data_IF_054551435356
#
_entry.id   IF_054551435356
#
_cell.length_a   1.000
_cell.length_b   1.000
_cell.length_c   1.000
_cell.angle_alpha   90.00
_cell.angle_beta   90.00
_cell.angle_gamma   90.00
#
_symmetry.space_group_name_H-M   'P 1'
#
loop_
_entity.id
_entity.type
_entity.pdbx_description
1 polymer ?
#
# COMPACT_ATOMS: atom_id res chain seq x y z
N UNK A 1 10.35 1.88 -33.77
CA UNK A 1 9.37 1.47 -32.10
C UNK A 1 9.06 0.20 -32.51
N UNK A 2 9.64 -0.78 -32.06
CA UNK A 2 9.65 -2.11 -31.93
C UNK A 2 8.24 -2.13 -31.37
N UNK A 3 7.62 -3.72 -31.89
CA UNK A 3 5.82 -3.92 -31.38
C UNK A 3 5.59 -3.81 -30.04
N UNK A 4 6.76 -4.74 -29.25
CA UNK A 4 6.96 -4.23 -27.92
C UNK A 4 7.01 -3.01 -27.05
N UNK A 5 7.56 -2.00 -27.25
CA UNK A 5 7.43 -0.87 -26.94
C UNK A 5 5.59 -0.21 -26.58
N UNK A 6 4.90 -0.70 -27.82
CA UNK A 6 3.74 -0.46 -28.17
C UNK A 6 3.00 -1.01 -27.16
N UNK A 7 3.23 -2.47 -27.00
CA UNK A 7 2.14 -3.54 -26.22
C UNK A 7 2.42 -2.87 -24.81
N UNK A 8 3.72 -2.55 -24.23
CA UNK A 8 4.04 -2.03 -22.85
C UNK A 8 2.97 -0.77 -22.78
N UNK A 9 3.40 0.36 -23.33
CA UNK A 9 2.33 1.18 -23.64
C UNK A 9 0.96 1.34 -23.14
N UNK A 10 0.63 0.46 -23.87
CA UNK A 10 -0.40 0.06 -23.86
C UNK A 10 -1.47 -0.33 -22.56
N UNK A 11 -0.38 -1.67 -22.00
CA UNK A 11 -1.01 -2.25 -20.85
C UNK A 11 -0.41 -1.05 -19.78
N UNK A 12 1.03 -0.30 -19.45
CA UNK A 12 0.46 0.74 -19.08
C UNK A 12 -0.73 2.07 -18.60
N UNK A 13 -1.02 2.28 -19.97
CA UNK A 13 -1.84 3.72 -20.13
C UNK A 13 -3.44 2.87 -19.23
N UNK A 14 -3.48 1.38 -19.70
CA UNK A 14 -4.32 0.90 -19.13
C UNK A 14 -4.44 0.60 -17.48
N UNK A 15 -3.63 0.10 -17.11
CA UNK A 15 -3.29 -0.29 -15.93
C UNK A 15 -3.48 1.20 -14.97
N UNK A 16 -2.78 2.45 -15.56
CA UNK A 16 -2.68 3.59 -15.04
C UNK A 16 -4.30 4.06 -14.98
N UNK A 17 -5.35 3.75 -16.20
CA UNK A 17 -6.66 4.34 -15.95
C UNK A 17 -7.44 3.69 -14.68
N UNK A 18 -7.21 2.21 -14.16
CA UNK A 18 -7.84 1.48 -14.14
C UNK A 18 -7.37 1.62 -12.20
N UNK A 19 -6.20 2.19 -11.78
CA UNK A 19 -5.47 2.54 -11.04
C UNK A 19 -6.27 3.52 -10.34
N UNK A 20 -6.03 5.08 -11.60
CA UNK A 20 -6.68 6.33 -10.91
C UNK A 20 -8.21 6.18 -10.46
N UNK A 21 -9.08 5.13 -11.52
CA UNK A 21 -10.33 4.63 -10.85
C UNK A 21 -10.61 4.26 -9.66
N UNK A 22 -9.95 3.16 -9.38
CA UNK A 22 -9.56 2.63 -7.71
C UNK A 22 -9.35 3.36 -6.96
N UNK A 23 -8.62 4.71 -7.15
CA UNK A 23 -8.33 5.75 -5.97
C UNK A 23 -9.67 6.74 -6.13
N UNK A 24 -10.37 6.84 -7.07
CA UNK A 24 -11.52 8.03 -6.63
C UNK A 24 -12.70 7.06 -5.92
N UNK A 25 -12.71 5.95 -6.31
CA UNK A 25 -13.67 5.28 -5.16
C UNK A 25 -13.55 4.76 -3.77
N UNK A 26 -12.01 4.45 -4.02
CA UNK A 26 -11.89 4.46 -2.28
C UNK A 26 -11.79 5.85 -1.83
N UNK A 27 -10.96 6.79 -2.24
CA UNK A 27 -11.36 8.48 -1.58
C UNK A 27 -12.68 8.50 -1.25
N UNK A 28 -13.67 8.49 -2.30
CA UNK A 28 -15.43 8.37 -1.79
C UNK A 28 -15.48 7.97 -0.83
N UNK A 29 -15.31 6.22 -0.87
CA UNK A 29 -15.48 5.85 0.59
C UNK A 29 -14.64 6.54 1.49
N UNK A 30 -13.51 6.69 1.64
CA UNK A 30 -13.06 7.02 2.97
C UNK A 30 -13.73 8.59 2.97
N UNK A 31 -13.79 9.07 2.47
CA UNK A 31 -15.11 10.52 2.93
C UNK A 31 -16.42 10.08 3.29
N UNK A 32 -17.39 9.00 2.47
CA UNK A 32 -18.24 8.88 2.94
C UNK A 32 -18.35 8.04 4.49
N UNK A 33 -17.45 7.71 4.58
CA UNK A 33 -16.87 6.91 5.92
C UNK A 33 -16.70 7.90 7.16
N UNK A 34 -15.76 8.66 6.81
CA UNK A 34 -15.19 10.03 7.68
C UNK A 34 -15.82 10.94 7.99
N UNK A 35 -17.08 11.54 7.17
CA UNK A 35 -18.10 12.33 7.29
C UNK A 35 -18.60 12.68 8.34
N UNK A 36 -19.73 11.26 8.49
CA UNK A 36 -20.70 11.17 9.50
C UNK A 36 -19.86 11.15 10.67
N UNK A 37 -18.73 10.52 11.07
CA UNK A 37 -18.05 10.37 12.18
C UNK A 37 -17.45 12.08 12.84
N UNK A 38 -17.26 12.50 11.81
CA UNK A 38 -16.61 14.05 12.08
C UNK A 38 -17.67 15.31 12.26
N UNK A 39 -18.92 14.69 11.41
CA UNK A 39 -20.22 15.60 11.82
C UNK A 39 -20.96 15.37 12.75
N UNK A 40 -21.08 14.04 13.40
CA UNK A 40 -21.92 13.77 14.26
C UNK A 40 -21.60 13.75 15.84
N UNK A 41 -20.48 14.31 15.33
CA UNK A 41 -20.03 14.83 17.57
C UNK A 41 -19.13 13.84 18.08
N UNK A 42 -19.27 12.65 17.77
CA UNK A 42 -19.08 11.54 18.82
C UNK A 42 -17.22 11.45 18.69
N UNK A 43 -16.77 12.29 19.50
CA UNK A 43 -15.21 11.75 20.08
C UNK A 43 -15.79 11.05 21.02
N UNK A 44 -16.36 9.67 20.77
CA UNK A 44 -16.01 8.16 21.31
C UNK A 44 -14.76 7.61 20.78
N UNK A 45 -13.52 8.05 21.67
CA UNK A 45 -12.01 7.96 21.27
C UNK A 45 -12.32 6.13 21.04
N UNK A 46 -12.99 4.85 20.83
CA UNK A 46 -12.56 3.71 21.68
C UNK A 46 -14.17 2.57 20.58
N UNK A 47 -14.10 2.90 19.50
CA UNK A 47 -14.52 1.67 19.35
C UNK A 47 -13.36 1.25 17.71
N UNK A 48 -13.02 0.32 18.38
CA UNK A 48 -12.04 -0.56 17.63
C UNK A 48 -12.16 -0.44 16.30
N UNK A 49 -13.82 -1.09 15.79
CA UNK A 49 -14.19 -1.20 14.39
C UNK A 49 -13.91 0.23 13.68
N UNK A 50 -14.21 1.30 14.16
CA UNK A 50 -14.14 2.72 13.33
C UNK A 50 -12.75 3.14 13.27
N UNK A 51 -12.03 3.13 14.17
CA UNK A 51 -10.83 3.23 13.76
C UNK A 51 -9.66 2.55 12.88
N UNK A 52 -10.30 1.13 13.10
CA UNK A 52 -9.35 0.54 12.03
C UNK A 52 -10.30 0.32 10.49
N UNK A 53 -11.38 0.43 10.60
CA UNK A 53 -11.73 0.76 9.07
C UNK A 53 -11.31 2.14 8.68
N UNK A 54 -11.19 3.01 9.19
CA UNK A 54 -10.87 4.24 9.12
C UNK A 54 -9.03 4.49 8.00
N UNK A 55 -8.27 3.70 9.33
CA UNK A 55 -7.12 3.54 8.60
C UNK A 55 -6.99 2.48 8.14
N UNK A 56 -7.44 1.40 8.00
CA UNK A 56 -7.74 0.90 6.47
C UNK A 56 -7.80 1.13 5.12
N UNK A 57 -9.16 1.95 5.24
CA UNK A 57 -9.36 2.64 4.00
C UNK A 57 -8.23 4.18 3.70
N UNK A 58 -7.72 4.61 4.09
CA UNK A 58 -6.44 5.07 4.29
C UNK A 58 -4.96 4.19 3.82
N UNK A 59 -4.77 3.10 4.10
CA UNK A 59 -3.89 2.32 3.73
C UNK A 59 -4.26 1.61 2.34
N UNK A 60 -5.68 1.84 2.29
CA UNK A 60 -6.01 0.80 0.94
C UNK A 60 -5.33 2.13 -0.31
N UNK A 61 -6.06 3.76 -0.11
CA UNK A 61 -5.96 4.75 -0.76
C UNK A 61 -3.93 4.89 -0.69
N UNK A 62 -2.99 5.09 0.39
CA UNK A 62 -1.56 4.71 0.15
C UNK A 62 -1.31 3.95 -0.75
N UNK A 63 -2.08 2.47 -0.89
CA UNK A 63 -1.50 1.53 -1.80
C UNK A 63 -1.91 1.55 -3.33
N UNK A 64 -2.57 2.20 -3.64
CA UNK A 64 -3.29 2.74 -5.03
C UNK A 64 -2.35 3.73 -5.39
N UNK A 65 -2.04 4.68 -4.63
CA UNK A 65 -1.35 5.89 -4.95
C UNK A 65 0.12 5.43 -5.14
N UNK A 66 0.89 4.69 -4.25
CA UNK A 66 2.12 3.97 -4.80
C UNK A 66 2.72 3.03 -5.79
N UNK A 67 1.37 2.27 -5.87
CA UNK A 67 1.31 1.42 -7.24
C UNK A 67 1.64 2.53 -8.57
N UNK A 68 0.21 3.37 -8.15
CA UNK A 68 0.39 4.36 -9.52
C UNK A 68 1.56 4.98 -9.73
N UNK A 69 2.34 5.54 -8.39
CA UNK A 69 3.75 5.65 -9.21
C UNK A 69 4.99 4.71 -9.17
N UNK A 70 4.76 3.17 -8.78
CA UNK A 70 5.47 2.38 -8.93
C UNK A 70 5.72 2.11 -10.48
N UNK A 71 4.52 2.34 -11.01
CA UNK A 71 4.27 1.89 -12.70
C UNK A 71 4.64 2.79 -13.55
N UNK A 72 4.26 3.99 -13.55
CA UNK A 72 3.82 5.01 -14.54
C UNK A 72 5.19 5.42 -13.75
N UNK A 73 6.57 5.97 -13.02
CA UNK A 73 7.73 6.17 -13.31
C UNK A 73 8.84 5.18 -14.01
N UNK A 74 8.96 4.08 -13.71
CA UNK A 74 9.33 3.51 -14.65
C UNK A 74 9.21 3.26 -16.22
N UNK A 75 8.05 3.66 -16.69
CA UNK A 75 7.52 4.02 -18.53
C UNK A 75 7.86 5.21 -18.58
N UNK A 76 8.58 6.13 -17.56
CA UNK A 76 9.00 7.46 -18.13
C UNK A 76 10.44 7.62 -18.50
N UNK A 77 11.11 6.40 -17.69
CA UNK A 77 12.59 6.47 -17.81
C UNK A 77 12.93 4.95 -18.54
N UNK A 78 13.34 5.08 -19.95
CA UNK A 78 14.14 4.20 -20.14
C UNK A 78 15.63 2.88 -19.68
N UNK A 79 14.79 2.67 -18.39
CA UNK A 79 15.78 1.51 -17.74
C UNK A 79 14.47 0.72 -16.98
N UNK A 80 14.38 -0.55 -17.66
CA UNK A 80 13.32 -1.44 -17.52
C UNK A 80 14.09 -2.37 -16.32
N UNK A 81 14.27 -1.67 -15.02
CA UNK A 81 14.12 -2.24 -13.71
C UNK A 81 13.61 -1.96 -13.24
N UNK A 82 11.98 -2.39 -12.60
CA UNK A 82 11.11 -2.16 -11.84
C UNK A 82 11.75 -2.44 -10.47
N UNK A 83 11.70 -0.93 -10.17
CA UNK A 83 12.48 -0.27 -8.71
C UNK A 83 12.91 -1.23 -7.56
N UNK A 84 13.39 -2.45 -7.43
CA UNK A 84 12.59 -3.61 -6.27
C UNK A 84 12.32 -3.57 -4.83
N UNK A 85 13.18 -1.78 -5.13
CA UNK A 85 12.98 -0.92 -3.80
C UNK A 85 11.49 -0.31 -3.32
N UNK A 86 11.07 -0.07 -4.59
CA UNK A 86 9.63 0.48 -4.37
C UNK A 86 8.71 -0.40 -4.28
N UNK A 87 8.70 -1.57 -4.88
CA UNK A 87 7.97 -2.85 -4.40
C UNK A 87 8.24 -3.35 -3.44
N UNK A 88 9.42 -3.19 -2.56
CA UNK A 88 9.36 -3.44 -1.27
C UNK A 88 8.43 -2.27 -0.22
N UNK A 89 8.49 -1.79 -1.01
CA UNK A 89 8.27 -0.41 -0.06
C UNK A 89 6.46 -0.68 0.15
N UNK A 90 5.93 -0.73 -0.78
CA UNK A 90 4.83 -1.40 -1.07
C UNK A 90 4.46 -3.01 -0.32
N UNK A 91 5.40 -3.77 -0.35
CA UNK A 91 5.05 -5.29 0.70
C UNK A 91 4.97 -4.75 2.11
N UNK A 92 5.50 -3.48 2.31
CA UNK A 92 5.75 -3.39 3.90
C UNK A 92 4.73 -2.45 4.15
N UNK A 93 3.72 -1.65 3.30
CA UNK A 93 3.05 -0.53 3.63
C UNK A 93 1.75 -1.28 3.56
N UNK A 94 1.66 -2.78 2.93
CA UNK A 94 0.76 -3.84 2.78
C UNK A 94 0.31 -4.62 3.78
N UNK A 95 1.70 -5.07 4.65
CA UNK A 95 2.25 -5.96 5.92
C UNK A 95 1.46 -4.42 7.18
N UNK A 96 1.83 -3.32 6.88
CA UNK A 96 1.27 -2.54 8.00
C UNK A 96 0.29 -2.65 7.75
N UNK A 97 -1.05 -2.25 7.04
CA UNK A 97 -2.10 -2.72 6.47
C UNK A 97 -2.69 -3.63 7.90
N UNK A 98 -1.98 -4.78 7.46
CA UNK A 98 -2.58 -6.26 8.16
C UNK A 98 -1.93 -6.38 9.98
N UNK A 99 -1.09 -4.87 10.35
CA UNK A 99 -1.02 -4.66 11.03
C UNK A 99 -1.92 -3.98 12.15
N UNK A 100 -2.41 -2.94 11.80
CA UNK A 100 -3.11 -1.94 12.12
C UNK A 100 -4.57 -2.48 12.31
N UNK A 101 -5.02 -3.77 11.31
CA UNK A 101 -6.55 -4.30 11.53
C UNK A 101 -6.38 -5.47 12.29
N UNK A 102 -5.40 -6.24 13.09
CA UNK A 102 -5.45 -6.94 14.05
C UNK A 102 -6.01 -6.32 15.36
N UNK A 103 -6.67 -7.11 15.58
CA UNK A 103 -7.58 -6.78 16.84
C UNK A 103 -6.87 -7.18 18.12
N UNK A 104 -6.01 -6.61 18.84
CA UNK A 104 -5.32 -7.05 19.76
C UNK A 104 -6.54 -7.62 21.32
N UNK A 105 -7.91 -7.54 21.35
CA UNK A 105 -8.65 -7.79 21.98
C UNK A 105 -9.69 -9.59 21.60
N UNK A 106 -9.40 -9.79 20.73
CA UNK A 106 -9.74 -11.14 20.24
C UNK A 106 -8.48 -12.37 19.89
N UNK A 107 -7.07 -11.76 19.15
CA UNK A 107 -6.96 -12.57 18.43
C UNK A 107 -5.63 -13.70 19.40
N UNK A 108 -5.15 -14.63 19.57
CA UNK A 108 -4.52 -15.53 19.99
C UNK A 108 -2.61 -14.96 19.89
N UNK A 109 -1.99 -14.41 20.66
CA UNK A 109 -0.45 -14.40 20.68
C UNK A 109 0.06 -15.18 19.86
N UNK A 110 0.11 -16.10 19.11
CA UNK A 110 0.76 -16.49 18.34
C UNK A 110 0.85 -16.28 16.95
N UNK A 111 -0.49 -15.14 16.61
CA UNK A 111 -0.71 -14.74 15.16
C UNK A 111 0.07 -13.31 15.49
N UNK A 112 -0.01 -12.66 16.45
CA UNK A 112 0.91 -11.62 16.87
C UNK A 112 2.28 -11.67 16.39
N UNK A 113 2.78 -12.59 17.12
CA UNK A 113 3.96 -13.52 16.89
C UNK A 113 5.01 -13.61 15.64
N UNK A 114 3.97 -14.07 15.26
CA UNK A 114 4.07 -14.67 13.56
C UNK A 114 3.97 -13.41 12.22
N UNK A 115 3.20 -12.77 12.66
CA UNK A 115 2.58 -11.11 11.91
C UNK A 115 4.56 -10.33 12.05
N UNK A 116 4.90 -10.40 13.83
CA UNK A 116 6.25 -10.10 13.81
C UNK A 116 7.12 -10.22 13.54
N UNK A 117 7.36 -11.90 13.48
CA UNK A 117 8.70 -12.89 12.38
C UNK A 117 8.44 -12.25 11.13
N UNK A 118 7.57 -11.73 10.44
CA UNK A 118 7.26 -11.55 8.92
C UNK A 118 7.86 -10.40 8.71
N UNK A 119 7.60 -9.30 9.50
CA UNK A 119 7.97 -8.21 9.57
C UNK A 119 9.48 -7.82 9.71
N UNK A 120 10.12 -8.60 11.25
CA UNK A 120 11.89 -8.92 11.06
C UNK A 120 12.17 -9.17 9.76
N UNK A 121 11.48 -10.29 9.19
CA UNK A 121 12.22 -10.73 8.04
C UNK A 121 11.97 -9.78 6.36
N UNK A 122 10.96 -9.10 6.63
CA UNK A 122 10.92 -8.36 5.63
C UNK A 122 11.91 -6.97 5.59
N UNK A 123 11.80 -6.90 6.76
CA UNK A 123 12.97 -5.78 7.60
C UNK A 123 14.38 -6.15 7.35
N UNK A 124 14.90 -7.12 7.13
CA UNK A 124 15.80 -7.55 7.23
C UNK A 124 16.03 -8.12 5.69
N UNK A 125 15.38 -8.39 5.14
CA UNK A 125 15.56 -8.15 3.48
C UNK A 125 15.70 -6.65 3.13
N UNK A 126 14.77 -5.51 2.89
CA UNK A 126 15.04 -4.26 2.61
C UNK A 126 16.31 -3.63 3.47
N UNK A 127 17.19 -3.97 4.60
CA UNK A 127 18.50 -3.90 5.13
C UNK A 127 19.35 -4.51 3.94
N UNK A 128 19.00 -5.58 3.68
CA UNK A 128 20.48 -6.53 2.93
C UNK A 128 19.65 -6.07 1.62
N UNK A 129 19.12 -5.48 0.98
CA UNK A 129 18.93 -4.88 -0.35
C UNK A 129 19.85 -3.85 -0.68
N UNK A 130 19.34 -2.83 0.78
CA UNK A 130 20.28 -1.34 0.91
C UNK A 130 21.11 -1.63 1.22
N UNK A 131 21.79 -2.52 1.53
CA UNK A 131 23.64 -2.56 1.61
C UNK A 131 24.49 -3.08 0.10
N UNK A 132 23.73 -3.55 -0.88
CA UNK A 132 24.02 -4.23 -1.90
C UNK A 132 24.00 -2.64 -3.07
N UNK A 133 23.16 -2.17 -2.63
CA UNK A 133 22.71 -0.60 -3.43
C UNK A 133 23.93 0.31 -3.28
N UNK A 134 24.68 0.26 -1.94
CA UNK A 134 25.76 1.04 -1.03
C UNK A 134 27.19 0.35 -1.74
N UNK A 135 26.97 -0.48 -2.71
CA UNK A 135 28.77 -1.42 -2.94
C UNK A 135 28.67 -1.03 -4.06
N UNK A 136 27.79 -0.79 -4.79
CA UNK A 136 27.87 -0.51 -6.32
C UNK A 136 27.87 1.42 -6.21
#
# INVERSE_FOLDING_TARGET
MSAYERFEQLVVLTLSLIIALVIVIAVMQLCRNVVPLLIGGAIDPLDHNAFQALFGSIFTVLIALEFKHSIVRPALRRNSVVQVRTVLMIALLALSRKFVILDSAVTPASTIAALGFATLVLGLLCWLLRHRDLSE
#
